data_IF_098472180515
#
_entry.id   IF_098472180515
#
_cell.length_a   1.000
_cell.length_b   1.000
_cell.length_c   1.000
_cell.angle_alpha   90.00
_cell.angle_beta   90.00
_cell.angle_gamma   90.00
#
_symmetry.space_group_name_H-M   'P 1'
#
loop_
_entity.id
_entity.type
_entity.pdbx_description
1 polymer ?
#
# COMPACT_ATOMS: atom_id res chain seq x y z
N UNK A 1 -10.52 -4.41 10.00
CA UNK A 1 -11.69 -5.15 10.26
C UNK A 1 -12.74 -4.12 10.80
N UNK A 2 -12.40 -3.55 12.16
CA UNK A 2 -14.09 -3.15 12.41
C UNK A 2 -13.94 -1.80 11.49
N UNK A 3 -12.64 -1.05 11.40
CA UNK A 3 -12.64 0.56 10.87
C UNK A 3 -13.07 -0.16 8.96
N UNK A 4 -12.54 -0.94 8.38
CA UNK A 4 -13.19 -1.03 6.70
C UNK A 4 -14.60 -1.48 7.14
N UNK A 5 -15.30 -2.26 7.78
CA UNK A 5 -16.82 -2.80 8.11
C UNK A 5 -18.00 -1.35 8.44
N UNK A 6 -17.34 -0.39 9.45
CA UNK A 6 -18.04 0.76 9.33
C UNK A 6 -17.73 2.04 8.45
N UNK A 7 -16.38 1.75 7.57
CA UNK A 7 -16.91 2.43 6.67
C UNK A 7 -17.31 2.37 5.57
N UNK A 8 -17.89 1.12 5.46
CA UNK A 8 -18.99 -0.10 4.11
C UNK A 8 -18.08 0.23 2.83
N UNK A 9 -16.54 -0.04 3.25
CA UNK A 9 -15.49 -0.39 2.18
C UNK A 9 -15.73 -1.38 0.97
N UNK A 10 -15.47 -1.91 0.31
CA UNK A 10 -15.75 -2.80 -1.25
C UNK A 10 -14.62 -3.69 -1.41
N UNK A 11 -12.99 -3.05 -0.94
CA UNK A 11 -12.03 -4.01 -0.91
C UNK A 11 -10.93 -3.23 0.10
N UNK A 12 -9.95 -3.66 0.64
CA UNK A 12 -8.75 -3.18 0.90
C UNK A 12 -7.48 -3.35 0.39
N UNK A 13 -6.64 -2.40 0.56
CA UNK A 13 -5.40 -2.05 0.11
C UNK A 13 -4.17 -2.25 1.30
N UNK A 14 -3.25 -3.25 1.02
CA UNK A 14 -2.15 -3.73 1.45
C UNK A 14 -0.81 -2.84 1.03
N UNK A 15 -0.07 -2.38 1.55
CA UNK A 15 1.17 -1.82 0.90
C UNK A 15 2.33 -2.86 1.61
N UNK A 16 2.04 -4.03 2.12
CA UNK A 16 3.26 -4.69 2.43
C UNK A 16 3.69 -4.50 3.93
N UNK A 17 4.93 -5.45 4.09
CA UNK A 17 5.16 -5.34 5.29
C UNK A 17 4.58 -6.44 6.42
N UNK A 18 3.78 -7.84 6.43
CA UNK A 18 3.14 -8.04 6.37
C UNK A 18 3.72 -9.26 7.66
N UNK A 19 5.36 -9.63 7.51
CA UNK A 19 6.05 -10.17 8.21
C UNK A 19 6.78 -9.22 8.32
N UNK A 20 7.81 -9.67 9.80
CA UNK A 20 9.11 -9.48 9.95
C UNK A 20 10.38 -9.87 8.68
N UNK A 21 10.41 -11.50 8.38
CA UNK A 21 11.57 -11.80 7.57
C UNK A 21 10.85 -12.51 6.14
N UNK A 22 9.90 -12.67 6.37
CA UNK A 22 9.21 -13.77 5.42
C UNK A 22 9.05 -15.05 5.24
N UNK A 23 9.08 -15.85 6.55
CA UNK A 23 9.44 -16.89 6.99
C UNK A 23 8.00 -17.51 7.21
N UNK A 24 7.78 -18.85 6.48
CA UNK A 24 6.82 -19.28 6.30
C UNK A 24 6.07 -19.61 7.64
N UNK A 25 6.72 -19.32 8.80
CA UNK A 25 6.10 -19.75 10.55
C UNK A 25 5.04 -18.29 10.49
N UNK A 26 5.24 -17.01 9.68
CA UNK A 26 4.94 -16.03 10.06
C UNK A 26 3.63 -15.63 9.21
N UNK A 27 3.17 -16.89 8.41
CA UNK A 27 2.19 -16.30 7.12
C UNK A 27 0.87 -16.49 7.93
N UNK A 28 0.71 -16.48 9.28
CA UNK A 28 -0.38 -16.74 10.11
C UNK A 28 -0.94 -14.90 10.05
N UNK A 29 -0.28 -13.85 9.74
CA UNK A 29 -0.50 -12.67 9.83
C UNK A 29 -1.55 -12.15 8.30
N UNK A 30 -1.06 -12.71 7.31
CA UNK A 30 -1.51 -12.82 6.13
C UNK A 30 -3.40 -13.98 6.15
N UNK A 31 -3.27 -14.78 7.25
CA UNK A 31 -4.36 -15.65 7.49
C UNK A 31 -4.88 -14.76 8.21
N UNK A 32 -4.58 -14.06 8.83
CA UNK A 32 -5.45 -13.21 9.83
C UNK A 32 -6.02 -11.90 9.07
N UNK A 33 -5.19 -11.50 8.69
CA UNK A 33 -5.75 -10.27 7.28
C UNK A 33 -6.60 -10.49 6.73
N UNK A 34 -6.64 -12.04 6.02
CA UNK A 34 -7.94 -12.37 4.80
C UNK A 34 -9.08 -12.58 5.57
N UNK A 35 -8.77 -13.50 7.16
CA UNK A 35 -10.14 -13.46 7.63
C UNK A 35 -10.88 -12.52 7.68
N UNK A 36 -9.81 -11.45 8.33
CA UNK A 36 -10.57 -10.24 8.87
C UNK A 36 -10.89 -8.99 7.40
N UNK A 37 -10.24 -9.55 5.77
CA UNK A 37 -11.20 -9.09 5.34
C UNK A 37 -12.31 -9.62 5.11
N UNK A 38 -12.75 -11.01 5.66
CA UNK A 38 -13.60 -11.35 5.06
C UNK A 38 -14.20 -11.72 3.79
N UNK A 39 -15.22 -11.36 3.35
CA UNK A 39 -16.19 -11.26 1.52
C UNK A 39 -14.97 -9.66 0.75
N UNK A 40 -14.28 -9.28 1.61
CA UNK A 40 -13.72 -8.05 0.37
C UNK A 40 -12.15 -8.79 0.35
N UNK A 41 -12.36 -7.91 -1.53
CA UNK A 41 -11.46 -8.45 -2.60
C UNK A 41 -9.66 -7.35 -1.70
N UNK A 42 -8.89 -8.06 -1.67
CA UNK A 42 -7.70 -7.09 -1.43
C UNK A 42 -6.33 -7.00 -2.33
N UNK A 43 -6.11 -5.95 -2.50
CA UNK A 43 -5.36 -5.49 -3.37
C UNK A 43 -3.54 -5.57 -2.75
N UNK A 44 -3.01 -6.20 -2.84
CA UNK A 44 -1.47 -6.57 -2.36
C UNK A 44 -0.43 -5.96 -3.15
N UNK A 45 0.84 -5.79 -2.40
CA UNK A 45 2.12 -5.38 -2.49
C UNK A 45 2.73 -6.04 -1.58
N UNK A 46 4.06 -6.81 -1.93
CA UNK A 46 4.64 -7.18 -0.99
C UNK A 46 5.84 -6.03 -0.32
N UNK A 47 6.14 -5.71 0.91
CA UNK A 47 7.01 -5.15 1.18
C UNK A 47 9.00 -5.49 1.22
N UNK A 48 9.64 -4.95 1.72
CA UNK A 48 10.87 -5.58 2.05
C UNK A 48 11.09 -6.10 2.89
N UNK A 49 10.57 -6.49 3.80
CA UNK A 49 10.22 -7.45 5.09
C UNK A 49 9.46 -9.19 4.60
N UNK A 50 8.52 -9.13 3.38
CA UNK A 50 8.12 -10.15 3.11
C UNK A 50 8.74 -10.64 2.04
N UNK A 51 10.06 -11.43 2.55
CA UNK A 51 11.10 -12.06 1.65
C UNK A 51 10.78 -12.71 0.94
N UNK A 52 11.16 -13.16 -0.62
CA UNK A 52 11.10 -14.52 -0.92
C UNK A 52 9.94 -14.42 -1.45
N UNK A 53 9.65 -16.18 -2.50
CA UNK A 53 8.12 -16.10 -3.22
C UNK A 53 6.80 -16.19 -1.73
N UNK A 54 7.42 -17.22 -0.52
CA UNK A 54 6.54 -17.63 0.12
C UNK A 54 5.14 -16.58 0.86
N UNK A 55 5.44 -15.12 1.06
CA UNK A 55 4.42 -14.25 1.00
C UNK A 55 3.44 -13.97 0.09
N UNK A 56 4.09 -13.47 -1.07
CA UNK A 56 3.15 -13.31 -1.91
C UNK A 56 2.86 -14.43 -2.43
N UNK A 57 3.31 -15.86 -2.17
CA UNK A 57 2.81 -16.95 -2.68
C UNK A 57 1.06 -17.34 -1.75
N UNK A 58 1.55 -16.99 -0.34
CA UNK A 58 0.29 -17.12 0.36
C UNK A 58 -0.79 -16.21 0.49
N UNK A 59 -0.69 -15.31 0.13
CA UNK A 59 -1.57 -13.61 -0.76
C UNK A 59 -2.25 -14.30 -1.18
N UNK A 60 -1.75 -14.69 -2.67
CA UNK A 60 -2.35 -15.54 -3.69
C UNK A 60 -3.65 -16.50 -3.06
N UNK A 61 -3.08 -17.63 -2.58
CA UNK A 61 -3.44 -18.66 -1.90
C UNK A 61 -4.88 -18.09 -1.18
N UNK A 62 -4.50 -16.89 -0.14
CA UNK A 62 -5.69 -16.40 0.75
C UNK A 62 -6.78 -15.88 -0.29
N UNK A 63 -6.48 -15.16 -1.66
CA UNK A 63 -7.39 -14.56 -2.85
C UNK A 63 -6.93 -13.15 -2.94
N UNK A 64 -6.03 -13.00 -2.35
CA UNK A 64 -4.94 -11.70 -3.19
C UNK A 64 -5.18 -11.37 -4.14
N UNK A 65 -5.45 -10.35 -4.69
CA UNK A 65 -4.69 -9.90 -6.12
C UNK A 65 -3.40 -8.83 -5.66
N UNK A 66 -2.43 -9.50 -5.91
CA UNK A 66 -1.10 -9.47 -5.52
C UNK A 66 -0.49 -8.63 -6.96
N UNK A 67 -0.50 -7.55 -7.06
CA UNK A 67 0.25 -6.50 -7.88
C UNK A 67 1.60 -7.10 -8.27
N UNK A 68 2.20 -7.19 -9.56
CA UNK A 68 3.51 -7.52 -10.37
C UNK A 68 3.49 -7.12 -11.35
N UNK A 69 3.75 -5.75 -11.16
CA UNK A 69 4.17 -4.29 -12.23
C UNK A 69 3.34 -4.54 -13.79
N UNK A 70 2.40 -4.77 -13.84
CA UNK A 70 0.91 -4.32 -14.47
C UNK A 70 -0.18 -4.04 -14.18
N UNK A 71 -0.63 -3.28 -15.24
CA UNK A 71 -1.75 -2.35 -14.53
C UNK A 71 -2.73 -3.65 -14.52
N UNK A 72 -3.74 -3.39 -13.52
CA UNK A 72 -4.81 -4.35 -12.90
C UNK A 72 -6.20 -4.27 -12.28
N UNK A 73 -7.06 -4.38 -12.79
CA UNK A 73 -8.72 -4.16 -12.18
C UNK A 73 -9.31 -4.81 -11.24
N UNK A 74 -9.35 -3.93 -10.20
CA UNK A 74 -9.99 -4.56 -8.85
C UNK A 74 -11.04 -3.22 -8.77
N UNK A 75 -12.58 -4.38 -7.96
CA UNK A 75 -13.46 -3.22 -7.65
C UNK A 75 -13.83 -2.02 -8.76
N UNK A 76 -13.23 -2.08 -9.90
CA UNK A 76 -13.58 -1.13 -11.09
C UNK A 76 -12.60 0.48 -11.36
N UNK A 77 -11.48 0.05 -10.16
CA UNK A 77 -10.43 0.52 -10.03
C UNK A 77 -9.22 0.14 -10.51
N UNK A 78 -8.47 1.02 -11.54
CA UNK A 78 -7.55 0.33 -12.03
C UNK A 78 -6.43 0.59 -11.40
N UNK A 79 -5.33 -0.41 -10.79
CA UNK A 79 -4.30 -0.26 -10.23
C UNK A 79 -3.32 -0.62 -10.70
N UNK A 80 -1.81 -0.20 -10.49
CA UNK A 80 -0.53 -0.55 -10.71
C UNK A 80 0.42 -0.66 -9.30
N UNK A 81 1.03 -1.85 -9.45
CA UNK A 81 2.05 -1.75 -7.91
C UNK A 81 3.01 -2.83 -8.39
N UNK A 82 4.31 -3.27 -7.71
CA UNK A 82 4.87 -4.11 -7.27
C UNK A 82 5.31 -4.58 -6.10
N UNK A 83 5.98 -5.66 -5.74
CA UNK A 83 6.58 -5.91 -4.87
C UNK A 83 7.98 -4.89 -3.85
N UNK A 84 8.61 -4.31 -3.09
CA UNK A 84 9.46 -4.05 -3.32
C UNK A 84 10.45 -4.80 -3.82
N UNK A 85 11.73 -4.28 -4.22
CA UNK A 85 12.89 -4.69 -4.58
C UNK A 85 13.71 -5.01 -3.62
N UNK A 86 13.33 -4.68 -2.58
CA UNK A 86 14.74 -4.73 -1.36
C UNK A 86 14.36 -5.78 -0.55
N UNK A 87 15.25 -6.39 0.30
CA UNK A 87 14.87 -7.56 0.90
C UNK A 87 15.67 -7.22 2.31
N UNK A 88 14.96 -7.06 3.63
CA UNK A 88 15.33 -6.36 4.89
C UNK A 88 15.02 -7.56 5.87
N UNK A 89 15.85 -8.81 5.76
CA UNK A 89 16.07 -9.87 6.69
C UNK A 89 17.06 -9.83 7.61
N UNK A 90 17.32 -10.97 8.47
CA UNK A 90 18.58 -10.92 9.27
C UNK A 90 19.75 -11.19 8.23
N UNK A 91 19.82 -11.53 7.34
CA UNK A 91 20.74 -11.37 6.37
C UNK A 91 20.31 -10.49 4.72
N UNK A 92 20.82 -9.36 4.39
CA UNK A 92 20.25 -8.19 3.78
C UNK A 92 20.92 -8.84 2.28
N UNK A 93 19.89 -10.18 1.95
CA UNK A 93 20.83 -11.04 0.15
C UNK A 93 19.85 -9.89 -0.47
N UNK A 94 20.59 -8.69 -0.95
CA UNK A 94 19.77 -8.22 -2.12
C UNK A 94 19.29 -9.60 -3.21
N UNK A 95 18.33 -9.58 -3.50
CA UNK A 95 18.11 -10.95 -4.67
C UNK A 95 18.85 -10.14 -6.05
N UNK A 96 19.50 -11.71 -6.20
CA UNK A 96 20.68 -11.32 -7.31
C UNK A 96 19.94 -10.81 -8.74
N UNK A 97 20.23 -9.79 -9.45
CA UNK A 97 19.41 -9.66 -10.15
C UNK A 97 18.28 -8.44 -9.99
N UNK A 98 18.00 -7.87 -9.00
CA UNK A 98 16.35 -6.88 -8.63
C UNK A 98 16.86 -5.72 -8.51
N UNK A 99 16.21 -5.03 -9.38
CA UNK A 99 16.49 -3.57 -10.25
C UNK A 99 16.54 -2.45 -8.11
N UNK A 100 16.94 -1.23 -8.33
CA UNK A 100 16.92 -0.32 -7.19
C UNK A 100 15.96 0.10 -7.18
N UNK A 101 15.70 0.74 -5.81
CA UNK A 101 13.98 1.88 -5.72
C UNK A 101 14.36 2.59 -7.16
N UNK A 102 15.19 3.26 -7.53
CA UNK A 102 15.14 4.31 -8.53
C UNK A 102 14.90 3.51 -10.01
N UNK A 103 15.29 2.50 -10.30
CA UNK A 103 14.76 1.93 -11.53
C UNK A 103 13.14 1.18 -11.64
N UNK A 104 12.78 0.46 -10.33
CA UNK A 104 11.19 0.67 -10.00
C UNK A 104 10.77 2.18 -10.61
N UNK A 105 10.67 2.96 -9.86
CA UNK A 105 10.44 3.97 -9.75
C UNK A 105 10.05 4.24 -11.55
N UNK A 106 11.04 4.04 -12.22
CA UNK A 106 11.41 5.11 -13.55
C UNK A 106 10.45 3.85 -14.66
N UNK A 107 10.47 2.24 -14.22
CA UNK A 107 10.12 1.53 -14.63
C UNK A 107 8.27 1.57 -14.66
N UNK A 108 7.64 1.57 -13.26
CA UNK A 108 6.05 1.66 -13.19
C UNK A 108 6.17 3.24 -13.54
N UNK A 109 6.36 4.12 -13.74
CA UNK A 109 6.21 5.44 -14.03
C UNK A 109 5.77 4.97 -15.69
N UNK A 110 7.10 4.22 -16.64
CA UNK A 110 6.69 4.38 -18.03
C UNK A 110 5.47 3.27 -18.05
N UNK A 111 5.32 2.29 -17.64
CA UNK A 111 3.40 1.51 -17.74
C UNK A 111 2.70 2.13 -16.88
N UNK A 112 2.77 2.85 -16.09
CA UNK A 112 1.56 3.83 -16.03
C UNK A 112 1.49 5.14 -16.91
N UNK A 113 2.11 5.64 -17.48
CA UNK A 113 2.41 6.48 -18.58
C UNK A 113 1.62 5.71 -19.50
N UNK A 114 2.36 4.82 -20.24
CA UNK A 114 1.94 3.84 -21.70
C UNK A 114 0.60 3.43 -21.24
N UNK A 115 -0.11 3.17 -20.20
CA UNK A 115 -1.25 2.43 -19.69
C UNK A 115 -2.48 3.98 -19.83
N UNK A 116 -2.44 5.15 -19.36
CA UNK A 116 -2.68 6.50 -19.61
C UNK A 116 -4.30 5.94 -18.68
N UNK A 117 -4.36 4.93 -18.10
CA UNK A 117 -5.45 4.75 -16.99
C UNK A 117 -5.21 4.51 -15.91
N UNK A 118 -4.42 4.59 -15.30
CA UNK A 118 -3.61 4.10 -13.92
C UNK A 118 -4.31 4.97 -13.17
N UNK A 119 -5.00 4.55 -12.11
CA UNK A 119 -6.14 5.48 -11.25
C UNK A 119 -5.09 5.52 -10.12
N UNK A 120 -4.67 4.15 -9.41
CA UNK A 120 -3.69 4.15 -8.08
C UNK A 120 -2.79 3.38 -7.87
N UNK A 121 -1.40 3.91 -7.99
CA UNK A 121 -0.17 3.49 -7.89
C UNK A 121 -0.05 2.79 -6.21
N UNK A 122 0.06 1.47 -6.53
CA UNK A 122 0.36 0.84 -4.57
C UNK A 122 1.84 0.27 -4.79
N UNK A 123 2.60 1.00 -4.00
CA UNK A 123 4.07 0.71 -3.63
C UNK A 123 4.15 0.33 -2.37
N UNK A 124 5.23 -0.10 -1.80
CA UNK A 124 5.80 -0.37 -0.14
C UNK A 124 6.46 1.39 -0.22
N UNK A 125 7.72 1.18 -1.10
CA UNK A 125 8.62 2.54 -0.33
C UNK A 125 7.19 3.47 -1.20
N UNK A 126 7.74 4.85 -0.67
CA UNK A 126 7.15 5.80 -1.22
C UNK A 126 7.78 6.75 -2.08
N UNK A 127 8.84 6.20 -2.28
CA UNK A 127 10.31 6.54 -3.78
C UNK A 127 9.64 6.02 -5.05
N UNK A 128 9.41 4.91 -4.71
CA UNK A 128 9.00 3.56 -6.09
C UNK A 128 7.68 4.18 -6.83
N UNK A 129 6.72 5.40 -6.59
CA UNK A 129 5.55 5.34 -6.56
C UNK A 129 5.90 7.61 -7.22
N UNK A 130 7.07 7.68 -6.74
CA UNK A 130 7.05 9.40 -7.15
C UNK A 130 7.52 9.59 -8.34
N UNK A 131 7.99 9.09 -9.30
CA UNK A 131 8.01 9.46 -10.49
C UNK A 131 7.07 9.06 -11.40
N UNK A 132 5.72 8.38 -11.60
CA UNK A 132 4.57 8.26 -12.29
C UNK A 132 3.97 9.62 -11.53
N UNK A 133 3.63 9.94 -10.60
CA UNK A 133 3.29 11.12 -9.79
C UNK A 133 3.75 12.65 -10.40
N UNK A 134 5.21 12.37 -10.40
CA UNK A 134 5.81 13.82 -10.75
C UNK A 134 5.57 13.25 -12.59
N UNK A 135 5.35 12.44 -13.54
CA UNK A 135 5.22 12.58 -14.73
C UNK A 135 3.31 12.94 -15.13
N UNK A 136 2.73 13.11 -13.76
CA UNK A 136 1.21 13.10 -14.05
C UNK A 136 0.80 11.46 -14.51
N UNK A 137 0.87 10.66 -14.38
CA UNK A 137 0.41 9.53 -15.06
C UNK A 137 -0.18 8.49 -14.25
N UNK A 138 -0.87 8.87 -12.89
CA UNK A 138 -1.62 8.41 -11.88
C UNK A 138 -1.96 9.65 -10.95
N UNK A 139 -3.11 9.66 -10.40
CA UNK A 139 -4.14 10.14 -9.74
C UNK A 139 -4.05 9.86 -8.36
N UNK A 140 -3.29 9.14 -7.80
CA UNK A 140 -2.87 8.63 -6.56
C UNK A 140 -1.84 7.80 -6.03
N UNK A 141 -1.00 7.67 -5.38
CA UNK A 141 0.63 6.95 -4.91
C UNK A 141 0.09 6.73 -3.52
N UNK A 142 -0.05 5.05 -3.46
CA UNK A 142 -0.29 4.73 -1.60
C UNK A 142 1.02 3.55 -1.61
N UNK A 143 1.38 4.11 -0.50
CA UNK A 143 2.56 3.58 0.16
C UNK A 143 2.60 3.19 1.80
N UNK A 144 3.18 2.53 2.32
CA UNK A 144 3.74 2.14 4.11
C UNK A 144 4.70 2.59 4.12
N UNK A 145 6.21 1.80 4.87
CA UNK A 145 7.22 1.22 4.76
C UNK A 145 8.21 2.57 6.20
N UNK A 146 7.47 3.52 6.06
CA UNK A 146 7.96 4.95 6.72
C UNK A 146 7.46 4.47 8.18
N UNK A 147 6.37 3.39 8.49
CA UNK A 147 5.45 3.23 9.60
C UNK A 147 5.04 4.32 10.76
N UNK A 148 4.80 5.63 9.63
CA UNK A 148 4.31 6.88 10.26
C UNK A 148 3.74 7.51 9.07
N UNK A 149 2.21 8.15 9.29
CA UNK A 149 1.28 9.03 8.03
C UNK A 149 2.69 10.14 7.30
N UNK A 150 2.47 10.50 6.28
CA UNK A 150 3.00 11.54 5.81
C UNK A 150 1.57 11.42 4.19
N UNK A 151 1.78 12.92 4.05
CA UNK A 151 0.97 13.21 3.07
C UNK A 151 -0.86 13.58 3.99
N UNK A 152 -1.61 14.06 2.89
CA UNK A 152 -1.58 14.00 1.86
C UNK A 152 -0.98 14.88 1.25
N UNK A 153 0.08 14.63 0.05
CA UNK A 153 1.05 15.63 -0.81
C UNK A 153 0.30 15.91 -2.12
N UNK A 154 -0.10 17.44 -2.95
CA UNK A 154 -0.36 17.34 -4.33
C UNK A 154 1.37 17.47 -5.02
N UNK A 155 1.46 16.22 -5.73
CA UNK A 155 2.44 16.86 -6.82
C UNK A 155 1.97 17.38 -7.90
N UNK A 156 2.23 18.13 -8.67
CA UNK A 156 2.13 18.77 -10.40
C UNK A 156 3.28 18.37 -10.85
N UNK A 157 2.52 17.97 -12.02
CA UNK A 157 3.49 17.64 -13.16
C UNK A 157 3.78 18.50 -14.44
N UNK A 158 4.72 18.29 -15.04
CA UNK A 158 4.78 19.67 -16.04
C UNK A 158 4.07 20.36 -17.06
N UNK A 159 3.35 19.24 -17.60
CA UNK A 159 2.06 19.03 -18.21
C UNK A 159 0.71 19.90 -17.28
N UNK A 160 0.77 20.44 -16.13
CA UNK A 160 -0.25 20.86 -15.05
C UNK A 160 -0.91 19.45 -14.41
N UNK A 161 -1.28 18.58 -14.71
CA UNK A 161 -1.80 17.79 -13.81
C UNK A 161 -1.23 17.71 -12.46
N UNK A 162 -2.10 16.86 -11.90
CA UNK A 162 -1.84 16.93 -10.06
C UNK A 162 -2.06 15.49 -10.04
N UNK A 163 -1.08 14.83 -8.98
CA UNK A 163 -1.08 13.51 -8.37
C UNK A 163 -1.56 13.77 -7.22
N UNK A 164 -1.75 12.80 -5.92
CA UNK A 164 -1.04 13.05 -4.67
C UNK A 164 -1.13 11.46 -4.06
N UNK A 165 -0.01 12.10 -3.21
CA UNK A 165 1.33 11.25 -3.14
C UNK A 165 0.69 10.52 -1.23
N UNK A 166 0.59 9.69 -0.85
CA UNK A 166 -0.14 9.35 0.73
C UNK A 166 0.57 7.96 1.06
N UNK A 167 1.20 8.01 2.34
CA UNK A 167 2.06 6.80 3.13
C UNK A 167 1.50 6.60 3.98
N UNK A 168 0.28 5.65 4.22
CA UNK A 168 -0.67 5.44 5.31
C UNK A 168 1.22 5.19 6.79
N UNK A 169 0.68 5.06 7.86
CA UNK A 169 0.82 4.71 9.33
C UNK A 169 1.10 2.95 9.50
N UNK A 170 1.61 2.43 10.39
CA UNK A 170 1.65 1.25 10.63
C UNK A 170 0.06 0.72 11.48
N UNK A 171 0.05 -0.53 10.42
CA UNK A 171 -1.63 -1.03 10.77
C UNK A 171 -1.55 -1.93 11.58
N UNK A 172 0.05 -2.30 12.12
CA UNK A 172 -0.06 -3.25 13.13
C UNK A 172 0.65 -2.30 14.49
N UNK A 173 0.64 -1.31 14.21
CA UNK A 173 1.34 -0.05 15.60
C UNK A 173 2.29 -0.95 16.04
N UNK A 174 3.56 -1.39 15.15
CA UNK A 174 4.91 -1.64 15.30
C UNK A 174 5.91 -0.26 15.27
N UNK A 175 6.34 -0.55 16.46
CA UNK A 175 7.37 0.64 16.50
C UNK A 175 9.05 0.33 15.52
N UNK A 176 8.77 -1.07 15.37
CA UNK A 176 10.20 -1.59 14.92
C UNK A 176 10.00 -2.76 14.19
N UNK A 177 10.93 -3.32 13.27
CA UNK A 177 10.44 -4.58 12.48
C UNK A 177 9.99 -5.89 13.72
N UNK A 178 10.16 -5.72 14.61
CA UNK A 178 9.98 -7.00 15.78
C UNK A 178 8.99 -6.79 16.89
N UNK A 179 8.24 -7.06 16.63
CA UNK A 179 6.49 -6.52 17.50
C UNK A 179 6.46 -7.85 18.03
N UNK A 180 6.97 -7.88 19.18
CA UNK A 180 6.14 -9.18 20.52
C UNK A 180 5.37 -8.83 20.78
N UNK A 181 4.25 -9.64 21.51
CA UNK A 181 3.02 -9.30 22.53
C UNK A 181 2.19 -8.52 21.65
N UNK A 182 0.92 -8.93 21.86
CA UNK A 182 -0.64 -8.42 21.27
C UNK A 182 -0.50 -6.82 21.56
N UNK A 183 -0.09 -6.31 22.36
CA UNK A 183 -0.53 -4.89 22.67
C UNK A 183 0.48 -4.03 21.87
N UNK A 184 -0.62 -2.55 21.28
CA UNK A 184 0.24 -1.90 19.97
C UNK A 184 0.94 -1.07 21.09
N UNK A 185 2.12 -1.12 20.59
CA UNK A 185 3.52 0.24 20.82
C UNK A 185 3.45 1.71 20.50
N UNK A 186 3.04 1.78 19.18
CA UNK A 186 2.32 2.72 18.71
C UNK A 186 0.80 2.61 18.72
N UNK A 187 -0.09 4.29 18.08
CA UNK A 187 -1.38 4.24 17.54
C UNK A 187 -1.03 3.36 16.22
N UNK A 188 -1.97 2.34 15.79
CA UNK A 188 -1.99 1.54 14.42
C UNK A 188 -2.88 3.14 13.76
N UNK A 189 -2.61 2.34 12.27
CA UNK A 189 -3.10 3.57 11.19
C UNK A 189 -3.98 2.87 9.73
N UNK A 190 -5.02 3.17 9.71
CA UNK A 190 -5.82 2.70 8.28
C UNK A 190 -6.48 4.03 8.08
N UNK A 191 -6.26 3.67 6.40
CA UNK A 191 -7.12 5.01 5.90
C UNK A 191 -8.07 4.40 4.82
N UNK A 192 -9.28 5.10 5.43
CA UNK A 192 -10.61 5.25 4.16
C UNK A 192 -9.94 6.03 2.78
N UNK A 193 -10.37 5.39 1.77
CA UNK A 193 -10.19 5.87 0.88
C UNK A 193 -10.98 5.82 -0.30
N UNK A 194 -11.94 6.76 -0.78
CA UNK A 194 -12.79 6.87 -1.31
C UNK A 194 -12.64 7.44 -2.86
N UNK A 195 -13.24 6.36 -3.70
CA UNK A 195 -13.62 6.60 -5.14
C UNK A 195 -14.73 7.02 -6.02
N UNK A 196 -14.61 7.77 -6.47
CA UNK A 196 -15.76 8.34 -7.34
C UNK A 196 -15.75 7.65 -9.23
N UNK A 197 -16.32 6.42 -9.30
CA UNK A 197 -15.76 5.85 -10.25
C UNK A 197 -14.70 5.13 -9.79
N UNK A 198 -14.18 5.41 -10.84
CA UNK A 198 -12.24 5.12 -10.89
C UNK A 198 -11.47 6.33 -10.14
N UNK A 199 -12.13 7.27 -9.68
CA UNK A 199 -11.37 8.82 -9.48
C UNK A 199 -10.79 9.06 -8.43
N UNK A 200 -9.75 8.85 -7.81
CA UNK A 200 -9.67 8.52 -6.00
C UNK A 200 -10.11 10.33 -5.72
N UNK A 201 -11.20 10.65 -4.75
CA UNK A 201 -11.86 11.90 -4.20
C UNK A 201 -11.44 12.15 -3.16
N UNK A 202 -10.98 11.68 -1.79
CA UNK A 202 -10.75 11.49 -1.28
C UNK A 202 -10.14 10.55 -0.12
N UNK A 203 -9.49 10.69 1.10
CA UNK A 203 -8.54 10.22 2.16
C UNK A 203 -9.46 10.78 3.64
N UNK A 204 -9.72 9.68 4.56
CA UNK A 204 -10.04 9.88 5.64
C UNK A 204 -9.24 8.53 6.68
N UNK A 205 -7.91 9.14 7.31
CA UNK A 205 -7.21 8.12 8.36
C UNK A 205 -8.12 8.32 9.18
N UNK A 206 -8.07 6.91 9.69
CA UNK A 206 -8.26 6.59 11.44
C UNK A 206 -7.25 5.65 11.89
N UNK A 207 -7.02 6.34 13.13
CA UNK A 207 -6.18 6.44 14.36
C UNK A 207 -6.89 5.17 15.15
N UNK A 208 -6.46 4.04 15.40
CA UNK A 208 -6.57 3.25 16.94
C UNK A 208 -5.38 3.23 17.89
N UNK A 209 -5.85 3.93 19.14
CA UNK A 209 -4.53 4.43 19.87
C UNK A 209 -4.41 3.14 20.63
N UNK A 210 -3.28 3.19 21.80
CA UNK A 210 -2.82 1.78 22.10
C UNK A 210 -3.96 1.65 23.22
N UNK A 211 -4.70 2.41 23.67
CA UNK A 211 -6.10 1.87 24.74
C UNK A 211 -7.32 1.41 23.71
N UNK A 212 -7.08 1.28 22.36
CA UNK A 212 -7.95 0.47 21.76
C UNK A 212 -9.65 1.22 21.25
N UNK A 213 -9.05 2.78 21.48
CA UNK A 213 -9.82 4.04 20.51
C UNK A 213 -9.60 4.22 18.96
N UNK A 214 -10.99 4.65 18.90
CA UNK A 214 -10.70 5.32 17.33
C UNK A 214 -10.69 6.02 17.56
N UNK A 215 -10.04 7.28 16.55
CA UNK A 215 -9.62 8.53 16.26
C UNK A 215 -9.89 8.97 14.71
N UNK A 216 -10.46 9.58 14.81
CA UNK A 216 -11.24 9.74 13.09
C UNK A 216 -10.44 11.27 12.83
N UNK A 217 -9.57 10.97 11.61
CA UNK A 217 -9.26 12.32 11.54
C UNK A 217 -9.48 12.92 10.27
N UNK A 218 -10.02 14.36 10.05
CA UNK A 218 -10.34 15.21 9.22
C UNK A 218 -10.39 14.57 7.96
N UNK A 219 -11.29 14.69 7.21
CA UNK A 219 -11.43 14.35 5.26
C UNK A 219 -10.32 15.16 4.81
N UNK A 220 -9.33 14.23 3.71
CA UNK A 220 -8.72 15.20 3.14
C UNK A 220 -9.02 14.95 1.46
N UNK A 221 -9.25 15.89 0.81
CA UNK A 221 -9.54 16.09 -0.35
C UNK A 221 -8.44 15.75 -1.65
N UNK A 222 -8.72 14.67 -2.58
CA UNK A 222 -7.64 14.70 -3.39
C UNK A 222 -8.30 15.73 -4.42
N UNK A 223 -7.33 16.48 -4.79
CA UNK A 223 -7.87 16.76 -6.48
C UNK A 223 -7.99 15.75 -7.68
N UNK A 224 -8.55 16.34 -8.61
CA UNK A 224 -8.68 15.16 -9.86
C UNK A 224 -7.60 15.84 -10.64
N UNK A 225 -6.77 14.98 -11.02
CA UNK A 225 -6.29 14.73 -12.61
C UNK A 225 -6.65 15.75 -13.71
N UNK A 226 -6.56 16.59 -13.85
CA UNK A 226 -7.14 18.13 -15.05
C UNK A 226 -6.29 17.50 -16.32
#
# INVERSE_FOLDING_TARGET
AAVARVGGTSFLIDAGDDTSSGAAWETFSIDSLAEAADDMEVVAVPGNHDQGDTVGTRMRERGFTVLQGEPTQVAGIRFLGDADPRSSGYTPERRAGQETISEQADRLADVACEDGGVSTLVVHDPNSGLEAAQRGCVDLVLSGHLHRQLGPTAVTAPDGSVATTYTNGTTGGAAFSIALGSKLRRPAQMTLVTYAEQTPVGLQPVDITTGGTFEVQPWREIPPRL
#
